data_IF_255568019346
#
_entry.id   IF_255568019346
#
_cell.length_a   1.000
_cell.length_b   1.000
_cell.length_c   1.000
_cell.angle_alpha   90.00
_cell.angle_beta   90.00
_cell.angle_gamma   90.00
#
_symmetry.space_group_name_H-M   'P 1'
#
loop_
_entity.id
_entity.type
_entity.pdbx_description
1 polymer ?
#
# COMPACT_ATOMS: atom_id res chain seq x y z
N UNK A 1 -42.58 23.72 11.05
CA UNK A 1 -42.73 22.57 11.23
C UNK A 1 -41.28 21.38 11.06
N UNK A 2 -41.73 21.28 9.87
CA UNK A 2 -40.95 20.87 8.84
C UNK A 2 -39.89 21.36 8.33
N UNK A 3 -39.49 22.78 8.83
CA UNK A 3 -37.97 23.59 8.57
C UNK A 3 -36.99 22.86 9.64
N UNK A 4 -37.41 23.04 10.82
CA UNK A 4 -36.99 22.81 12.22
C UNK A 4 -36.38 21.22 12.22
N UNK A 5 -37.52 20.32 12.06
CA UNK A 5 -36.87 18.96 12.00
C UNK A 5 -35.92 19.13 10.86
N UNK A 6 -35.84 18.89 9.87
CA UNK A 6 -35.25 19.12 8.78
C UNK A 6 -33.34 19.38 9.27
N UNK A 7 -33.50 20.63 9.58
CA UNK A 7 -32.69 21.27 10.60
C UNK A 7 -31.50 20.41 11.25
N UNK A 8 -33.04 20.01 12.37
CA UNK A 8 -32.41 18.83 13.20
C UNK A 8 -31.46 17.74 13.02
N UNK A 9 -32.18 17.06 12.02
CA UNK A 9 -31.86 15.72 11.36
C UNK A 9 -30.74 16.25 10.29
N UNK A 10 -30.08 17.60 9.84
CA UNK A 10 -29.02 17.75 9.08
C UNK A 10 -27.94 17.60 10.32
N UNK A 11 -28.47 18.30 11.19
CA UNK A 11 -27.00 18.42 12.37
C UNK A 11 -26.68 17.24 12.91
N UNK A 12 -27.83 16.22 13.19
CA UNK A 12 -27.32 14.61 13.42
C UNK A 12 -26.75 13.96 12.42
N UNK A 13 -27.13 14.30 11.22
CA UNK A 13 -26.40 13.61 10.01
C UNK A 13 -24.56 14.00 9.93
N UNK A 14 -24.54 15.58 10.81
CA UNK A 14 -23.09 16.34 10.09
C UNK A 14 -22.04 15.81 11.65
N UNK A 15 -22.98 15.95 12.74
CA UNK A 15 -22.49 15.18 13.84
C UNK A 15 -22.33 13.94 13.83
N UNK A 16 -22.49 12.89 13.42
CA UNK A 16 -22.04 11.35 13.17
C UNK A 16 -21.63 11.13 12.15
N UNK A 17 -21.65 11.98 11.05
CA UNK A 17 -20.51 12.33 9.66
C UNK A 17 -19.29 12.19 10.53
N UNK A 18 -18.75 13.06 11.27
CA UNK A 18 -17.64 13.84 11.83
C UNK A 18 -16.98 12.94 12.81
N UNK A 19 -18.41 12.28 13.68
CA UNK A 19 -17.79 10.76 14.82
C UNK A 19 -17.39 9.88 13.49
N UNK A 20 -17.63 9.50 12.76
CA UNK A 20 -17.08 8.57 11.80
C UNK A 20 -15.49 8.73 11.46
N UNK A 21 -15.67 10.00 10.88
CA UNK A 21 -14.34 10.43 10.08
C UNK A 21 -13.14 10.26 11.51
N UNK A 22 -13.43 10.85 12.67
CA UNK A 22 -12.91 10.63 13.47
C UNK A 22 -12.58 9.16 14.09
N UNK A 23 -13.49 8.16 13.96
CA UNK A 23 -12.65 7.54 14.93
C UNK A 23 -12.44 6.15 13.95
N UNK A 24 -12.67 6.49 12.06
CA UNK A 24 -12.19 6.07 11.09
C UNK A 24 -10.64 6.22 11.28
N UNK A 25 -10.17 7.38 11.98
CA UNK A 25 -9.09 8.29 11.79
C UNK A 25 -8.47 8.44 10.22
N UNK A 26 -9.63 8.64 9.08
CA UNK A 26 -10.20 9.06 8.16
C UNK A 26 -8.57 9.77 7.87
N UNK A 27 -8.54 11.30 8.39
CA UNK A 27 -7.61 11.83 7.79
C UNK A 27 -6.47 11.36 8.58
N UNK A 28 -5.47 10.48 9.17
CA UNK A 28 -4.62 9.38 8.58
C UNK A 28 -3.93 9.19 7.39
N UNK A 29 -4.81 8.88 6.28
CA UNK A 29 -4.86 8.91 4.91
C UNK A 29 -3.89 10.08 4.40
N UNK A 30 -4.15 10.60 5.09
CA UNK A 30 -3.00 12.25 4.66
C UNK A 30 -1.93 12.27 5.38
N UNK A 31 -1.39 11.42 5.68
CA UNK A 31 -0.57 11.28 6.53
C UNK A 31 1.06 10.38 5.46
N UNK A 32 1.98 10.71 5.42
CA UNK A 32 3.14 10.21 5.30
C UNK A 32 3.68 8.99 6.30
N UNK A 33 3.40 9.10 7.12
CA UNK A 33 3.96 8.17 8.25
C UNK A 33 3.50 6.76 8.02
N UNK A 34 4.65 5.72 7.85
CA UNK A 34 4.12 4.57 7.84
C UNK A 34 2.93 3.89 9.31
N UNK A 35 3.03 4.26 10.10
CA UNK A 35 2.03 3.97 11.09
C UNK A 35 0.61 4.17 10.37
N UNK A 36 0.62 5.20 9.88
CA UNK A 36 -0.77 5.19 8.81
C UNK A 36 -1.44 4.16 8.45
N UNK A 37 -0.37 3.24 7.74
CA UNK A 37 -0.64 2.07 7.39
C UNK A 37 -1.34 0.82 8.20
N UNK A 38 -1.28 1.09 9.48
CA UNK A 38 -1.27 -0.10 10.67
C UNK A 38 -2.35 0.38 11.27
N UNK A 39 -3.30 1.32 10.77
CA UNK A 39 -5.08 1.42 11.48
C UNK A 39 -5.85 0.14 11.37
N UNK A 40 -5.31 -0.32 10.03
CA UNK A 40 -5.74 -1.42 9.40
C UNK A 40 -4.98 -2.58 10.11
N UNK A 41 -5.35 -3.37 11.05
CA UNK A 41 -4.38 -4.30 12.25
C UNK A 41 -3.68 -5.56 10.90
N UNK A 42 -4.15 -5.69 9.66
CA UNK A 42 -3.93 -6.38 8.74
C UNK A 42 -2.74 -6.55 8.39
N UNK A 43 -2.36 -5.07 8.30
CA UNK A 43 -1.32 -4.50 8.14
C UNK A 43 0.12 -4.94 8.90
N UNK A 44 -0.07 -5.03 10.08
CA UNK A 44 1.01 -5.08 11.03
C UNK A 44 2.02 -6.20 10.75
N UNK A 45 1.94 -7.20 9.74
CA UNK A 45 3.02 -8.15 9.60
C UNK A 45 3.65 -7.46 8.88
N UNK A 46 3.52 -6.37 7.55
CA UNK A 46 4.07 -5.73 6.85
C UNK A 46 4.77 -4.64 7.11
N UNK A 47 4.20 -4.03 8.26
CA UNK A 47 4.76 -3.29 8.81
C UNK A 47 6.09 -4.21 9.77
N UNK A 48 5.99 -4.87 10.57
CA UNK A 48 6.73 -5.65 11.36
C UNK A 48 8.18 -6.05 10.71
N UNK A 49 7.89 -6.88 9.35
CA UNK A 49 8.70 -7.02 8.69
C UNK A 49 9.52 -6.12 7.88
N UNK A 50 8.94 -4.96 7.87
CA UNK A 50 9.32 -3.48 7.02
C UNK A 50 10.65 -3.02 7.13
N UNK A 51 10.35 -3.12 9.32
CA UNK A 51 11.17 -2.72 9.98
C UNK A 51 12.65 -3.64 9.98
N UNK A 52 12.60 -4.48 9.64
CA UNK A 52 13.73 -5.52 9.64
C UNK A 52 14.04 -5.40 7.80
N UNK A 53 13.72 -4.52 6.89
CA UNK A 53 14.38 -4.73 6.17
C UNK A 53 15.39 -3.48 5.45
N UNK A 54 16.19 -4.08 4.20
CA UNK A 54 17.15 -3.16 3.82
C UNK A 54 16.68 -1.69 3.60
N UNK A 55 14.88 -1.29 3.51
CA UNK A 55 14.74 -0.23 2.98
C UNK A 55 13.40 0.16 4.44
N UNK A 56 13.67 -0.32 5.55
CA UNK A 56 13.34 0.48 6.66
C UNK A 56 13.01 1.99 6.76
N UNK A 57 13.89 2.61 6.10
CA UNK A 57 14.20 4.16 6.22
C UNK A 57 13.25 4.33 4.83
N UNK A 58 12.89 4.10 4.15
CA UNK A 58 12.05 4.45 2.93
C UNK A 58 10.27 4.35 3.29
N UNK A 59 9.45 5.41 3.25
CA UNK A 59 8.15 5.57 3.59
C UNK A 59 7.82 4.52 2.39
N UNK A 60 6.83 3.46 3.10
CA UNK A 60 5.95 2.96 2.50
C UNK A 60 5.02 3.65 1.13
N UNK A 61 5.03 4.58 1.28
CA UNK A 61 4.12 5.78 0.26
C UNK A 61 5.31 5.83 -1.18
N UNK A 62 6.43 5.85 -0.53
CA UNK A 62 7.59 5.84 -1.68
C UNK A 62 7.68 5.02 -2.24
N UNK A 63 7.40 3.84 -2.09
CA UNK A 63 6.92 2.54 -3.00
C UNK A 63 6.07 2.19 -3.69
N UNK A 64 4.47 2.61 -2.93
CA UNK A 64 2.93 2.03 -3.43
C UNK A 64 2.59 2.87 -4.25
N UNK A 65 3.11 4.29 -4.18
CA UNK A 65 2.05 5.75 -4.69
C UNK A 65 3.31 6.20 -5.57
N UNK A 66 2.43 6.85 -7.15
CA UNK A 66 3.56 7.21 -7.91
C UNK A 66 4.33 8.33 -7.45
N UNK A 67 5.35 8.72 -7.79
CA UNK A 67 6.25 9.59 -7.32
C UNK A 67 6.46 11.29 -8.28
N UNK A 68 6.18 10.66 -9.64
CA UNK A 68 5.99 11.60 -11.01
C UNK A 68 5.38 12.18 -10.51
N UNK A 69 3.79 12.69 -10.13
CA UNK A 69 2.50 13.71 -10.22
C UNK A 69 2.42 13.78 -8.79
N UNK A 70 2.46 14.88 -7.98
CA UNK A 70 1.41 15.11 -6.69
C UNK A 70 -0.28 15.06 -7.11
N UNK A 71 -0.51 15.31 -8.01
CA UNK A 71 -2.09 14.63 -8.05
C UNK A 71 -2.29 13.34 -8.58
N UNK A 72 -1.67 12.71 -9.40
CA UNK A 72 -1.52 11.27 -9.63
C UNK A 72 -0.98 10.70 -8.40
N UNK A 73 -0.75 10.81 -6.70
CA UNK A 73 -0.35 10.12 -5.60
C UNK A 73 -1.79 10.77 -4.50
N UNK A 74 -2.20 11.53 -4.93
CA UNK A 74 -3.31 11.89 -4.27
C UNK A 74 -4.66 11.30 -4.61
N UNK A 75 -4.76 11.46 -5.84
CA UNK A 75 -5.48 10.10 -7.00
C UNK A 75 -6.05 8.53 -6.63
N UNK A 76 -4.55 8.11 -6.33
CA UNK A 76 -4.07 6.85 -6.20
C UNK A 76 -4.37 6.41 -4.60
N UNK A 77 -3.96 7.55 -3.21
CA UNK A 77 -4.31 7.24 -2.20
C UNK A 77 -6.00 7.69 -2.16
N UNK A 78 -6.52 8.45 -3.02
CA UNK A 78 -7.92 8.24 -2.70
C UNK A 78 -8.92 7.14 -3.27
N UNK A 79 -8.51 6.32 -4.47
CA UNK A 79 -8.98 5.17 -5.15
C UNK A 79 -8.45 4.17 -3.71
N UNK A 80 -7.02 3.72 -3.61
CA UNK A 80 -6.46 2.70 -2.86
C UNK A 80 -7.10 2.83 -1.61
N UNK A 81 -7.21 3.78 -0.66
CA UNK A 81 -8.30 4.04 0.23
C UNK A 81 -9.52 3.91 0.26
N UNK A 82 -10.45 3.73 -1.04
CA UNK A 82 -11.73 3.70 -1.29
C UNK A 82 -12.18 2.02 -1.28
N UNK A 83 -11.33 1.33 -2.44
CA UNK A 83 -11.00 -0.03 -2.32
C UNK A 83 -10.57 -0.51 -1.39
N UNK A 84 -9.83 -0.31 -0.29
CA UNK A 84 -9.62 -0.75 0.91
C UNK A 84 -10.60 -0.95 1.91
N UNK A 85 -11.27 0.36 2.20
CA UNK A 85 -12.14 0.37 2.66
C UNK A 85 -13.79 -0.85 2.42
N UNK A 86 -13.80 -0.25 1.46
CA UNK A 86 -14.60 -1.37 0.47
C UNK A 86 -14.63 -2.96 1.16
N UNK A 87 -13.45 -3.11 0.54
CA UNK A 87 -13.06 -4.59 0.84
C UNK A 87 -12.74 -5.08 2.38
N UNK A 88 -11.94 -4.29 3.20
CA UNK A 88 -12.97 -4.45 4.55
C UNK A 88 -13.84 -4.27 5.30
N UNK A 89 -15.02 -3.24 4.65
CA UNK A 89 -16.37 -3.30 5.22
C UNK A 89 -17.27 -4.56 5.01
N UNK A 90 -16.83 -5.48 3.38
CA UNK A 90 -17.67 -6.57 3.38
C UNK A 90 -17.03 -7.52 3.26
N UNK A 91 -15.60 -7.57 4.19
CA UNK A 91 -14.82 -8.74 4.33
C UNK A 91 -14.46 -9.50 2.75
N UNK A 92 -14.28 -8.91 2.21
CA UNK A 92 -13.90 -9.15 0.11
C UNK A 92 -12.37 -9.63 0.05
N UNK A 93 -11.21 -8.98 1.09
CA UNK A 93 -9.99 -9.28 1.20
C UNK A 93 -9.61 -10.61 1.32
N UNK A 94 -8.75 -11.55 0.45
CA UNK A 94 -7.99 -12.68 0.28
C UNK A 94 -7.66 -12.47 1.81
N UNK A 95 -7.35 -13.90 2.53
CA UNK A 95 -6.82 -14.47 3.08
C UNK A 95 -5.56 -14.16 3.36
N UNK A 96 -5.02 -14.30 1.97
CA UNK A 96 -2.96 -13.85 1.60
C UNK A 96 -3.51 -13.02 1.13
N UNK A 97 -3.06 -11.78 1.60
CA UNK A 97 -3.04 -10.17 0.92
C UNK A 97 -2.25 -10.35 0.01
N UNK A 98 -2.48 -9.71 -1.41
CA UNK A 98 -1.34 -9.83 -2.61
C UNK A 98 -1.63 -7.98 -2.95
N UNK A 99 -0.59 -7.75 -3.31
CA UNK A 99 -0.58 -6.42 -4.44
C UNK A 99 -1.32 -6.22 -5.48
N UNK A 100 -1.95 -5.65 -6.27
CA UNK A 100 -3.13 -5.54 -7.46
C UNK A 100 -1.99 -5.52 -8.19
N UNK A 101 -2.49 -5.63 -9.37
CA UNK A 101 -1.15 -5.58 -10.68
C UNK A 101 -0.85 -4.10 -10.90
N UNK A 102 -2.27 -3.12 -10.64
CA UNK A 102 -1.65 -1.80 -10.66
C UNK A 102 -0.57 -1.13 -9.54
N UNK A 103 -0.78 -1.86 -8.38
CA UNK A 103 -0.15 -1.13 -7.24
C UNK A 103 1.34 -1.91 -7.65
N UNK A 104 1.44 -3.17 -8.04
CA UNK A 104 2.52 -3.43 -8.80
C UNK A 104 3.43 -3.56 -9.91
N UNK A 105 2.62 -2.70 -10.96
CA UNK A 105 2.89 -1.32 -12.23
C UNK A 105 3.92 -0.60 -11.18
N UNK A 106 3.26 0.26 -9.69
CA UNK A 106 3.74 1.33 -9.72
C UNK A 106 5.05 1.02 -8.66
N UNK A 107 5.24 -0.14 -7.64
CA UNK A 107 6.54 -0.83 -7.22
C UNK A 107 7.56 -0.58 -7.90
N UNK A 108 7.19 -1.27 -9.18
CA UNK A 108 8.18 -1.62 -10.44
C UNK A 108 8.40 -0.55 -10.58
N UNK A 109 8.04 0.81 -11.37
CA UNK A 109 8.38 1.95 -11.92
C UNK A 109 9.34 2.97 -10.34
N UNK A 110 9.19 2.41 -9.51
CA UNK A 110 9.61 3.28 -7.89
C UNK A 110 11.08 2.72 -7.94
N UNK A 111 11.05 1.05 -7.99
CA UNK A 111 12.23 0.97 -8.17
C UNK A 111 13.36 0.97 -8.66
N UNK A 112 12.39 0.97 -10.36
CA UNK A 112 13.73 1.38 -11.19
C UNK A 112 13.93 2.65 -11.43
N UNK A 113 13.01 3.69 -10.51
CA UNK A 113 13.05 5.32 -10.88
C UNK A 113 14.21 5.60 -9.78
N UNK A 114 14.06 4.51 -8.06
CA UNK A 114 15.28 5.08 -7.60
C UNK A 114 16.70 4.82 -7.82
N UNK A 115 16.34 3.15 -8.36
CA UNK A 115 18.05 2.67 -8.73
C UNK A 115 18.29 3.28 -10.27
N UNK A 116 17.69 3.46 -10.81
CA UNK A 116 18.17 4.17 -12.37
C UNK A 116 19.26 4.46 -12.58
N UNK A 117 20.46 4.53 -12.26
CA UNK A 117 22.16 4.45 -11.96
C UNK A 117 22.44 3.00 -12.44
N UNK A 118 21.77 1.89 -11.32
CA UNK A 118 22.23 0.50 -11.46
C UNK A 118 21.63 -0.12 -12.93
N UNK A 119 20.36 0.11 -12.65
CA UNK A 119 19.50 -0.67 -13.62
C UNK A 119 20.37 -0.09 -15.11
N UNK A 120 20.08 1.03 -15.47
CA UNK A 120 20.88 1.95 -16.48
C UNK A 120 22.10 0.83 -16.88
N UNK A 121 23.29 0.53 -15.91
CA UNK A 121 24.38 0.04 -16.52
C UNK A 121 23.79 -1.87 -16.57
N UNK A 122 22.98 -2.06 -15.63
CA UNK A 122 22.99 -3.67 -15.99
C UNK A 122 22.15 -3.43 -17.56
N UNK A 123 21.41 -2.98 -17.75
CA UNK A 123 20.86 -2.63 -19.29
C UNK A 123 21.83 -2.43 -20.31
N UNK A 124 23.22 -1.43 -19.82
CA UNK A 124 23.83 -1.18 -21.03
C UNK A 124 25.20 -2.69 -21.41
N UNK A 125 24.89 -3.44 -20.19
CA UNK A 125 25.53 -4.71 -20.12
C UNK A 125 24.89 -5.71 -20.77
N UNK A 126 23.65 -5.74 -21.16
CA UNK A 126 23.16 -6.36 -22.22
C UNK A 126 22.60 -7.50 -20.90
N UNK A 127 22.07 -6.86 -19.71
CA UNK A 127 21.08 -7.88 -18.36
C UNK A 127 19.88 -7.98 -19.16
N UNK A 128 19.45 -8.92 -19.99
CA UNK A 128 17.83 -9.09 -19.94
C UNK A 128 17.07 -9.35 -18.69
N UNK A 129 18.08 -9.55 -17.56
CA UNK A 129 16.54 -9.21 -16.58
C UNK A 129 16.83 -8.03 -16.00
N UNK A 130 16.85 -6.92 -16.26
CA UNK A 130 16.92 -5.51 -16.02
C UNK A 130 16.66 -4.52 -17.03
N UNK A 131 16.40 -5.35 -18.29
CA UNK A 131 15.55 -4.54 -19.01
C UNK A 131 13.89 -4.44 -19.34
N UNK A 132 13.41 -3.30 -18.35
CA UNK A 132 11.84 -4.06 -18.51
C UNK A 132 11.28 -2.78 -19.33
N UNK A 133 12.41 -2.39 -20.35
CA UNK A 133 11.61 -1.55 -21.42
C UNK A 133 11.45 -2.43 -23.05
N UNK A 134 12.37 -3.52 -22.89
CA UNK A 134 12.00 -4.42 -24.24
C UNK A 134 10.66 -5.50 -23.75
N UNK A 135 9.83 -5.15 -25.08
CA UNK A 135 8.87 -6.17 -25.28
C UNK A 135 8.94 -7.40 -24.95
N UNK A 136 10.18 -8.16 -25.74
CA UNK A 136 10.57 -9.10 -25.61
C UNK A 136 11.25 -10.19 -24.24
N UNK A 137 11.09 -8.61 -23.06
CA UNK A 137 11.67 -9.26 -21.68
C UNK A 137 10.69 -10.15 -21.08
N UNK A 138 10.85 -11.15 -21.85
CA UNK A 138 9.77 -12.83 -21.48
C UNK A 138 9.17 -13.14 -20.49
N UNK A 139 10.19 -12.68 -19.38
CA UNK A 139 9.43 -13.33 -17.68
C UNK A 139 8.49 -11.94 -17.37
N UNK A 140 8.08 -10.99 -17.51
CA UNK A 140 7.61 -9.94 -16.75
C UNK A 140 7.69 -9.93 -15.05
N UNK A 141 9.19 -10.30 -15.05
CA UNK A 141 9.52 -10.35 -13.38
C UNK A 141 9.94 -9.00 -13.17
N UNK A 142 9.26 -9.16 -11.91
CA UNK A 142 9.29 -7.98 -11.04
C UNK A 142 10.66 -7.48 -10.08
N UNK A 143 11.29 -6.93 -9.54
CA UNK A 143 12.01 -6.59 -8.80
C UNK A 143 12.31 -7.55 -7.77
N UNK A 144 10.98 -7.39 -6.91
CA UNK A 144 11.58 -8.52 -5.70
C UNK A 144 11.12 -9.39 -5.77
N UNK A 145 10.81 -10.08 -7.43
CA UNK A 145 10.69 -11.87 -7.40
C UNK A 145 12.42 -12.29 -7.54
N UNK A 146 13.15 -11.46 -7.61
CA UNK A 146 14.60 -11.88 -7.36
C UNK A 146 15.12 -11.25 -5.76
N UNK A 147 14.64 -10.51 -5.67
CA UNK A 147 15.40 -9.54 -4.53
C UNK A 147 14.18 -8.82 -3.19
N UNK A 148 13.45 -10.56 -2.96
CA UNK A 148 12.72 -11.11 -2.12
C UNK A 148 12.26 -10.43 -0.71
N UNK A 149 13.58 -10.08 0.07
CA UNK A 149 13.53 -9.45 1.65
C UNK A 149 13.80 -8.31 1.34
N UNK A 150 14.18 -7.60 0.23
CA UNK A 150 14.25 -6.01 -0.12
C UNK A 150 12.74 -4.73 0.04
N UNK A 151 11.43 -5.35 0.04
CA UNK A 151 10.44 -4.38 0.19
C UNK A 151 10.30 -4.89 1.84
N UNK A 152 10.12 -6.05 2.00
CA UNK A 152 9.13 -5.99 3.58
C UNK A 152 10.43 -6.79 4.39
N UNK A 153 11.58 -7.06 4.23
CA UNK A 153 12.11 -8.06 4.88
C UNK A 153 12.35 -9.65 4.79
N UNK A 154 12.61 -10.23 5.44
CA UNK A 154 12.52 -11.78 5.36
C UNK A 154 11.48 -12.60 6.63
N UNK A 155 10.60 -12.89 5.72
CA UNK A 155 9.69 -13.60 7.13
C UNK A 155 10.01 -14.60 7.13
N UNK A 156 10.95 -15.39 8.20
CA UNK A 156 11.51 -16.59 8.46
C UNK A 156 10.64 -17.51 9.16
N UNK A 157 9.80 -16.91 10.02
CA UNK A 157 8.68 -17.79 10.93
C UNK A 157 7.45 -16.93 11.31
N UNK A 158 6.60 -17.88 11.73
CA UNK A 158 5.45 -16.96 12.08
C UNK A 158 5.92 -16.03 13.86
N UNK A 159 7.35 -16.13 14.39
CA UNK A 159 7.64 -15.01 15.01
C UNK A 159 8.27 -13.49 14.79
N UNK A 160 8.60 -14.00 13.58
CA UNK A 160 9.04 -13.02 12.80
C UNK A 160 7.95 -11.43 12.45
N UNK A 161 6.78 -11.82 12.25
CA UNK A 161 5.18 -11.04 11.82
C UNK A 161 4.46 -11.65 13.27
N UNK A 162 4.63 -11.12 14.14
CA UNK A 162 3.82 -11.65 15.98
C UNK A 162 2.35 -11.44 15.35
N UNK A 163 1.80 -10.84 13.99
CA UNK A 163 0.31 -10.20 13.82
C UNK A 163 -0.09 -11.09 12.70
N UNK A 164 -1.49 -11.06 12.91
CA UNK A 164 -1.99 -12.19 11.75
C UNK A 164 -1.85 -12.35 10.60
N UNK A 165 -0.49 -12.99 9.94
CA UNK A 165 0.05 -13.51 8.15
C UNK A 165 -0.83 -12.90 7.40
N UNK A 166 -2.03 -12.70 7.19
CA UNK A 166 -2.79 -12.79 6.61
C UNK A 166 -4.00 -13.73 6.30
N UNK A 167 -3.89 -14.64 7.72
CA UNK A 167 -5.09 -15.52 7.99
C UNK A 167 -5.95 -14.44 8.48
N UNK A 168 -7.25 -14.85 7.99
CA UNK A 168 -8.24 -15.10 8.61
C UNK A 168 -8.79 -15.64 10.12
N UNK A 169 -8.57 -14.92 11.30
CA UNK A 169 -8.85 -15.50 12.52
C UNK A 169 -10.41 -16.18 12.37
N UNK A 170 -10.08 -18.14 12.66
CA UNK A 170 -11.51 -18.72 12.82
C UNK A 170 -12.33 -17.89 13.74
N UNK A 171 -13.27 -17.46 13.14
CA UNK A 171 -14.26 -17.11 14.33
C UNK A 171 -15.23 -17.99 14.70
#
# INVERSE_FOLDING_TARGET
MAFKVFVMLALVAIGLFAFLLYKSKALSYLSSDPKACINCHVMNPQYATWQHSSHKDVLCIECHLPRDSFIGKYAAKARDGYNHSVAFTFDTYKHAIKISEDGARRVQENCVSCHKTIVSKLVASNDANHNFQDPNYASGRKCWECHKSVPHGKVRSITSAPNNLGVKELK
#
